data_IF_390592930288
#
_entry.id   IF_390592930288
#
_cell.length_a   1.000
_cell.length_b   1.000
_cell.length_c   1.000
_cell.angle_alpha   90.00
_cell.angle_beta   90.00
_cell.angle_gamma   90.00
#
_symmetry.space_group_name_H-M   'P 1'
#
loop_
_entity.id
_entity.type
_entity.pdbx_description
1 polymer ?
#
# COMPACT_ATOMS: atom_id res chain seq x y z
N UNK A 1 4.95 38.18 -9.19
CA UNK A 1 5.41 36.91 -10.23
C UNK A 1 4.19 36.57 -11.17
N UNK A 2 3.63 37.46 -12.03
CA UNK A 2 2.65 37.30 -12.88
C UNK A 2 3.35 37.39 -14.34
N UNK A 3 2.72 36.59 -15.18
CA UNK A 3 2.96 36.84 -16.66
C UNK A 3 1.30 36.69 -17.77
N UNK A 4 1.28 37.02 -18.99
CA UNK A 4 0.06 36.47 -19.62
C UNK A 4 0.60 34.92 -20.07
N UNK A 5 -0.74 34.17 -19.52
CA UNK A 5 -0.39 32.94 -20.34
C UNK A 5 -2.10 32.40 -21.43
N UNK A 6 -2.26 33.59 -22.09
CA UNK A 6 -3.03 33.07 -23.01
C UNK A 6 -2.66 32.50 -24.66
N UNK A 7 -1.69 32.77 -25.24
CA UNK A 7 -0.42 32.52 -25.57
C UNK A 7 0.44 31.46 -24.68
N UNK A 8 1.02 30.30 -25.34
CA UNK A 8 1.88 29.10 -24.49
C UNK A 8 2.47 28.40 -25.76
N UNK A 9 4.40 28.19 -25.46
CA UNK A 9 4.46 27.39 -26.27
C UNK A 9 3.81 25.87 -26.18
N UNK A 10 4.22 24.91 -27.38
CA UNK A 10 3.85 23.83 -27.39
C UNK A 10 4.27 22.92 -26.22
N UNK A 11 5.74 23.24 -25.64
CA UNK A 11 6.11 22.56 -24.43
C UNK A 11 5.23 22.77 -23.12
N UNK A 12 4.78 23.77 -23.03
CA UNK A 12 4.08 24.34 -21.76
C UNK A 12 2.67 23.81 -22.14
N UNK A 13 1.92 23.51 -23.05
CA UNK A 13 1.22 22.79 -23.65
C UNK A 13 0.80 21.28 -23.06
N UNK A 14 2.23 20.37 -23.14
CA UNK A 14 1.86 18.77 -22.85
C UNK A 14 1.16 18.51 -21.60
N UNK A 15 0.53 17.68 -21.65
CA UNK A 15 -0.06 16.91 -20.75
C UNK A 15 -1.44 17.85 -20.41
N UNK A 16 -1.97 19.01 -21.46
CA UNK A 16 -2.97 19.82 -20.87
C UNK A 16 -4.08 19.33 -21.71
N UNK A 17 -5.54 19.38 -21.57
CA UNK A 17 -6.43 19.23 -22.65
C UNK A 17 -7.08 20.50 -23.21
N UNK A 18 -7.51 21.14 -24.00
CA UNK A 18 -8.19 22.76 -24.35
C UNK A 18 -9.37 22.11 -25.37
N UNK A 19 -9.95 22.79 -25.27
CA UNK A 19 -11.43 22.86 -25.89
C UNK A 19 -11.11 23.79 -27.25
N UNK A 20 -10.48 24.93 -27.31
CA UNK A 20 -10.14 25.30 -28.66
C UNK A 20 -9.07 26.08 -28.81
N UNK A 21 -7.96 25.92 -29.79
CA UNK A 21 -6.52 26.37 -29.95
C UNK A 21 -6.74 27.11 -31.18
N UNK A 22 -5.74 28.31 -31.11
CA UNK A 22 -5.17 28.73 -32.80
C UNK A 22 -3.52 27.77 -32.31
N UNK A 23 -3.55 27.14 -33.47
CA UNK A 23 -1.69 26.68 -33.72
C UNK A 23 -1.04 27.06 -34.71
N UNK A 24 0.06 27.68 -34.92
CA UNK A 24 1.13 27.44 -36.09
C UNK A 24 2.34 26.90 -35.75
N UNK A 25 2.44 25.59 -36.66
CA UNK A 25 3.26 24.38 -36.82
C UNK A 25 4.56 24.76 -37.50
N UNK A 26 4.41 26.29 -38.22
CA UNK A 26 5.53 26.75 -39.39
C UNK A 26 6.72 26.97 -38.74
N UNK A 27 6.68 26.60 -37.41
CA UNK A 27 8.55 27.52 -36.40
C UNK A 27 8.67 25.39 -36.06
N UNK A 28 7.99 24.60 -36.07
CA UNK A 28 8.11 22.96 -35.63
C UNK A 28 9.53 22.84 -35.97
N UNK A 29 10.73 22.60 -34.79
CA UNK A 29 11.78 22.35 -34.97
C UNK A 29 12.51 20.77 -34.36
N UNK A 30 11.73 20.30 -33.85
CA UNK A 30 11.85 19.07 -32.79
C UNK A 30 10.73 17.96 -33.50
N UNK A 31 10.69 16.47 -33.74
CA UNK A 31 10.42 15.58 -34.29
C UNK A 31 8.85 15.79 -33.21
N UNK A 32 7.77 15.47 -33.01
CA UNK A 32 6.74 14.78 -32.31
C UNK A 32 5.98 16.18 -31.46
N UNK A 33 6.96 17.24 -32.05
CA UNK A 33 6.34 18.59 -31.41
C UNK A 33 4.74 18.73 -32.37
N UNK A 34 4.45 18.87 -33.58
CA UNK A 34 3.23 19.21 -33.78
C UNK A 34 2.16 18.12 -33.38
N UNK A 35 2.98 16.33 -33.35
CA UNK A 35 2.30 15.78 -32.39
C UNK A 35 1.34 16.59 -30.82
N UNK A 36 2.26 16.82 -30.22
CA UNK A 36 1.79 17.37 -28.61
C UNK A 36 1.16 18.61 -29.11
N UNK A 37 1.30 19.05 -30.26
CA UNK A 37 0.43 20.44 -30.15
C UNK A 37 -0.69 20.17 -30.56
N UNK A 38 -1.20 19.18 -31.63
CA UNK A 38 -2.82 18.91 -32.29
C UNK A 38 -3.16 17.90 -31.06
N UNK A 39 -2.34 16.99 -30.41
CA UNK A 39 -3.23 16.08 -29.26
C UNK A 39 -3.07 16.80 -27.82
N UNK A 40 -3.59 18.14 -28.03
CA UNK A 40 -4.37 19.25 -26.74
C UNK A 40 -5.27 18.47 -27.08
N UNK A 41 -5.47 18.98 -28.22
CA UNK A 41 -7.33 19.44 -28.87
C UNK A 41 -8.12 18.61 -28.12
N UNK A 42 -9.30 18.65 -28.02
CA UNK A 42 -10.16 17.51 -27.37
C UNK A 42 -11.24 17.13 -29.02
N UNK A 43 -11.42 18.61 -29.73
CA UNK A 43 -12.20 18.19 -31.09
C UNK A 43 -11.68 18.79 -32.11
N UNK A 44 -11.94 18.69 -33.20
CA UNK A 44 -11.30 18.96 -34.26
C UNK A 44 -11.79 20.50 -34.88
N UNK A 45 -13.06 20.80 -34.04
CA UNK A 45 -14.02 21.89 -34.51
C UNK A 45 -13.27 22.80 -33.96
N UNK A 46 -12.37 22.89 -32.68
CA UNK A 46 -11.58 23.57 -32.01
C UNK A 46 -10.50 24.05 -32.39
N UNK A 47 -10.25 23.17 -33.84
CA UNK A 47 -8.54 23.78 -34.33
C UNK A 47 -8.67 24.50 -35.16
N UNK A 48 -8.01 25.70 -35.10
CA UNK A 48 -7.58 26.68 -35.95
C UNK A 48 -6.20 26.15 -36.19
N UNK A 49 -5.58 26.14 -36.91
CA UNK A 49 -4.34 25.35 -37.98
C UNK A 49 -3.60 26.28 -38.71
N UNK A 50 -2.52 27.24 -38.39
CA UNK A 50 -1.97 27.71 -39.34
C UNK A 50 -0.77 27.38 -39.95
N UNK A 51 -0.05 27.57 -40.30
CA UNK A 51 1.48 26.86 -41.04
C UNK A 51 1.90 25.77 -40.87
N UNK A 52 2.47 24.90 -41.37
CA UNK A 52 3.00 24.08 -41.23
C UNK A 52 4.21 23.34 -41.57
N UNK A 53 5.04 22.83 -41.57
CA UNK A 53 6.56 21.95 -41.87
C UNK A 53 6.43 20.35 -41.50
N UNK A 54 7.25 20.01 -42.77
CA UNK A 54 7.46 18.64 -42.74
C UNK A 54 8.09 18.11 -41.36
N UNK A 55 8.90 18.58 -40.26
CA UNK A 55 9.22 18.52 -39.08
C UNK A 55 8.48 18.32 -37.87
N UNK A 56 7.25 19.00 -38.13
CA UNK A 56 5.73 18.79 -37.16
C UNK A 56 5.22 17.51 -37.12
N UNK A 57 5.93 17.06 -38.42
CA UNK A 57 5.21 15.14 -38.83
C UNK A 57 6.15 14.37 -38.67
N UNK A 58 7.33 14.74 -38.33
CA UNK A 58 8.51 14.13 -38.02
C UNK A 58 8.54 13.10 -36.55
N UNK A 59 8.94 11.44 -36.60
CA UNK A 59 9.28 10.82 -35.28
C UNK A 59 10.62 11.08 -35.40
N UNK A 60 11.09 10.70 -33.92
CA UNK A 60 12.19 10.33 -33.93
C UNK A 60 12.87 8.90 -34.23
N UNK A 61 13.66 8.54 -35.03
CA UNK A 61 14.22 7.46 -35.58
C UNK A 61 14.29 6.00 -34.07
N UNK A 62 14.45 6.25 -32.84
CA UNK A 62 14.90 5.25 -32.06
C UNK A 62 13.86 5.16 -31.06
N UNK A 63 12.65 6.22 -30.99
CA UNK A 63 11.50 6.21 -30.90
C UNK A 63 10.52 5.14 -31.89
N UNK A 64 10.72 5.13 -32.84
CA UNK A 64 10.14 4.36 -34.29
C UNK A 64 10.37 3.13 -33.84
N UNK A 65 11.93 2.85 -33.70
CA UNK A 65 12.68 1.33 -33.19
C UNK A 65 12.20 0.70 -32.37
N UNK A 66 11.97 1.79 -30.93
CA UNK A 66 11.23 1.17 -29.94
C UNK A 66 9.85 0.63 -30.06
N UNK A 67 9.00 1.54 -30.56
CA UNK A 67 7.85 1.44 -31.17
C UNK A 67 7.71 -0.31 -31.83
N UNK A 68 8.53 -0.44 -32.64
CA UNK A 68 8.41 -1.66 -32.97
C UNK A 68 8.81 -3.10 -32.30
N UNK A 69 9.63 -2.75 -31.27
CA UNK A 69 10.29 -3.51 -30.28
C UNK A 69 8.48 -3.84 -29.12
N UNK A 70 8.06 -2.86 -28.73
CA UNK A 70 7.11 -2.69 -27.77
C UNK A 70 6.10 -3.53 -28.39
N UNK A 71 5.58 -3.57 -29.79
CA UNK A 71 4.63 -3.84 -30.54
C UNK A 71 4.93 -5.47 -30.67
N UNK A 72 6.20 -5.97 -30.89
CA UNK A 72 6.51 -7.32 -30.65
C UNK A 72 6.59 -8.39 -29.24
N UNK A 73 6.91 -7.32 -28.48
CA UNK A 73 6.66 -8.02 -27.10
C UNK A 73 5.63 -8.16 -26.50
N UNK A 74 4.73 -7.16 -26.68
CA UNK A 74 3.02 -7.00 -26.83
C UNK A 74 2.34 -8.57 -27.25
N UNK A 75 2.59 -8.38 -29.04
CA UNK A 75 1.89 -9.58 -29.58
C UNK A 75 2.87 -10.69 -28.79
N UNK A 76 3.89 -10.95 -28.63
CA UNK A 76 4.10 -12.30 -27.43
C UNK A 76 3.72 -12.39 -26.17
N UNK A 77 3.70 -11.27 -25.31
CA UNK A 77 2.56 -11.50 -23.70
C UNK A 77 0.81 -12.01 -24.11
N UNK A 78 0.54 -11.32 -25.42
CA UNK A 78 -0.81 -11.65 -25.49
C UNK A 78 -1.04 -13.01 -25.94
N UNK A 79 0.23 -13.82 -26.40
CA UNK A 79 -0.36 -15.22 -26.95
C UNK A 79 0.28 -16.10 -25.18
N UNK A 80 1.07 -15.57 -24.32
CA UNK A 80 1.09 -16.26 -23.40
C UNK A 80 -0.10 -16.12 -22.17
N UNK A 81 -0.73 -14.68 -22.14
CA UNK A 81 -2.21 -14.25 -21.52
C UNK A 81 -2.86 -15.25 -22.03
N UNK A 82 -3.00 -15.34 -23.20
CA UNK A 82 -3.94 -16.18 -24.01
C UNK A 82 -3.93 -17.88 -23.20
N UNK A 83 -2.87 -18.23 -23.07
CA UNK A 83 -2.95 -19.23 -22.00
C UNK A 83 -3.56 -20.21 -20.95
N UNK A 84 -3.70 -19.10 -20.38
CA UNK A 84 -4.12 -18.99 -18.78
C UNK A 84 -6.13 -19.00 -18.66
N UNK A 85 -6.51 -19.78 -17.84
CA UNK A 85 -7.83 -19.55 -17.62
C UNK A 85 -8.09 -18.27 -16.86
N UNK A 86 -9.29 -18.02 -17.06
CA UNK A 86 -10.06 -16.51 -16.33
C UNK A 86 -9.65 -16.33 -14.62
N UNK A 87 -9.90 -18.24 -14.40
CA UNK A 87 -9.89 -18.11 -12.91
C UNK A 87 -8.20 -18.05 -12.77
N UNK A 88 -7.40 -18.67 -13.16
CA UNK A 88 -5.70 -18.32 -12.98
C UNK A 88 -5.37 -17.25 -12.82
N UNK A 89 -5.84 -16.38 -14.10
CA UNK A 89 -5.55 -14.98 -14.10
C UNK A 89 -6.28 -14.15 -12.53
N UNK A 90 -7.69 -14.41 -12.24
CA UNK A 90 -8.09 -13.56 -11.13
C UNK A 90 -7.15 -14.53 -10.03
N UNK A 91 -6.48 -15.44 -9.84
CA UNK A 91 -5.67 -16.10 -8.78
C UNK A 91 -4.12 -14.95 -8.37
N UNK A 92 -4.15 -15.12 -10.19
CA UNK A 92 -2.54 -14.50 -10.32
C UNK A 92 -2.68 -12.84 -9.70
N UNK A 93 -3.39 -11.99 -10.06
CA UNK A 93 -4.29 -10.69 -9.81
C UNK A 93 -3.88 -10.86 -7.93
N UNK A 94 -5.00 -11.73 -7.68
CA UNK A 94 -5.04 -11.73 -6.07
C UNK A 94 -3.81 -11.89 -5.23
N UNK A 95 -3.22 -12.91 -5.64
CA UNK A 95 -1.80 -12.98 -5.02
C UNK A 95 -0.63 -11.77 -5.01
N UNK A 96 -0.76 -10.82 -6.32
CA UNK A 96 0.17 -9.57 -6.77
C UNK A 96 -0.39 -8.54 -6.09
N UNK A 97 -1.57 -8.41 -5.73
CA UNK A 97 -2.18 -7.38 -4.62
C UNK A 97 -2.04 -7.51 -2.98
N UNK A 98 -2.09 -9.04 -2.81
CA UNK A 98 -1.27 -9.06 -1.63
C UNK A 98 0.55 -8.90 -1.44
N UNK A 99 1.24 -9.11 -2.62
CA UNK A 99 2.52 -9.31 -2.67
C UNK A 99 3.02 -7.75 -2.80
N UNK A 100 1.97 -6.93 -3.06
CA UNK A 100 2.53 -5.37 -3.00
C UNK A 100 2.05 -4.52 -1.63
N UNK A 101 1.62 -5.48 -0.99
CA UNK A 101 0.85 -5.28 0.35
C UNK A 101 -0.22 -4.64 0.28
N UNK A 102 -1.31 -4.86 -0.84
CA UNK A 102 -2.64 -4.52 -0.72
C UNK A 102 -3.55 -5.73 0.07
N UNK A 103 -4.99 -5.47 0.32
CA UNK A 103 -5.65 -6.00 0.75
C UNK A 103 -6.89 -6.63 -0.22
N UNK A 104 -7.34 -8.12 -0.03
CA UNK A 104 -8.28 -8.72 -1.27
C UNK A 104 -9.78 -8.98 -0.34
N UNK A 105 -9.71 -8.24 0.75
CA UNK A 105 -10.56 -8.58 1.87
C UNK A 105 -11.60 -7.34 1.37
N UNK A 106 -12.93 -8.06 1.45
CA UNK A 106 -13.92 -7.36 1.14
C UNK A 106 -14.75 -6.06 2.01
N UNK A 107 -14.68 -6.72 3.06
CA UNK A 107 -14.86 -5.55 4.48
C UNK A 107 -13.73 -4.53 4.55
N UNK A 108 -12.30 -5.15 4.46
CA UNK A 108 -11.42 -3.91 4.45
C UNK A 108 -11.36 -3.27 3.56
N UNK A 109 -11.69 -3.36 2.04
CA UNK A 109 -11.92 -2.46 1.01
C UNK A 109 -13.06 -1.80 0.95
N UNK A 110 -13.68 -2.36 1.64
CA UNK A 110 -15.28 -0.97 1.77
C UNK A 110 -14.56 -0.25 3.13
N UNK A 111 -14.35 -0.44 4.46
CA UNK A 111 -13.85 0.31 5.15
C UNK A 111 -13.02 1.59 4.26
N UNK A 112 -11.96 0.61 3.52
CA UNK A 112 -10.96 1.91 3.13
C UNK A 112 -11.27 2.95 2.13
N UNK A 113 -12.63 2.51 1.72
CA UNK A 113 -13.47 3.46 0.89
C UNK A 113 -13.79 4.61 1.72
N UNK A 114 -14.89 4.12 2.70
CA UNK A 114 -15.26 5.08 4.07
C UNK A 114 -14.74 5.74 4.51
N UNK A 115 -13.60 5.47 4.73
CA UNK A 115 -12.28 6.28 5.55
C UNK A 115 -11.53 7.02 3.87
N UNK A 116 -12.40 7.23 3.50
CA UNK A 116 -11.64 8.35 1.93
C UNK A 116 -10.36 7.74 1.68
N UNK A 117 -10.02 6.72 1.08
CA UNK A 117 -8.75 5.81 0.66
C UNK A 117 -7.60 6.32 1.52
N UNK A 118 -6.52 5.38 1.86
CA UNK A 118 -5.44 5.51 2.66
C UNK A 118 -4.28 5.55 1.88
N UNK A 119 -3.78 7.46 2.05
CA UNK A 119 -2.54 8.01 1.34
C UNK A 119 -1.68 6.88 1.46
N UNK A 120 -0.52 6.44 0.83
CA UNK A 120 0.46 5.68 0.63
C UNK A 120 1.27 5.62 1.23
N UNK A 121 1.64 6.94 1.45
CA UNK A 121 3.28 7.61 2.57
C UNK A 121 3.52 7.10 3.78
N UNK A 122 2.09 6.93 4.07
CA UNK A 122 2.57 7.23 6.07
C UNK A 122 2.08 5.29 6.59
N UNK A 123 1.96 4.02 5.86
CA UNK A 123 1.58 3.05 5.91
C UNK A 123 2.58 2.16 6.69
N UNK A 124 2.86 3.07 8.12
CA UNK A 124 3.20 1.58 9.20
C UNK A 124 2.49 0.67 9.63
N UNK A 125 2.65 -0.74 9.37
CA UNK A 125 1.64 -1.50 9.73
C UNK A 125 0.92 -1.61 10.99
N UNK A 126 -0.50 -2.38 11.43
CA UNK A 126 -1.05 -1.93 12.95
C UNK A 126 -0.04 -2.17 13.83
N UNK A 127 0.35 -3.56 13.64
CA UNK A 127 1.55 -4.12 14.32
C UNK A 127 2.96 -3.88 14.54
N UNK A 128 3.37 -2.65 13.79
CA UNK A 128 4.48 -1.65 12.90
C UNK A 128 4.22 -0.66 14.60
N UNK A 129 3.07 0.07 14.20
CA UNK A 129 2.57 1.13 15.26
C UNK A 129 2.39 1.15 16.42
N UNK A 130 2.08 -0.47 16.65
CA UNK A 130 1.97 -1.38 18.15
C UNK A 130 3.67 -1.26 18.76
N UNK A 131 4.55 -2.05 17.76
CA UNK A 131 5.89 -2.29 18.02
C UNK A 131 6.82 -1.11 18.31
N UNK A 132 6.43 0.50 17.86
CA UNK A 132 6.73 0.97 18.09
C UNK A 132 6.44 2.25 19.71
N UNK A 133 5.15 2.07 19.67
CA UNK A 133 4.91 2.11 21.25
C UNK A 133 5.44 1.49 22.64
N UNK A 134 5.91 -0.19 21.73
CA UNK A 134 6.69 -0.96 23.11
C UNK A 134 7.99 -0.47 23.18
N UNK A 135 8.83 0.73 22.14
CA UNK A 135 10.11 0.83 22.08
C UNK A 135 10.02 2.04 22.71
N UNK A 136 9.12 2.49 23.25
CA UNK A 136 8.95 3.67 24.15
C UNK A 136 8.41 2.97 25.68
N UNK A 137 8.74 1.95 26.19
CA UNK A 137 8.55 1.11 27.05
C UNK A 137 7.16 1.35 28.10
N UNK A 138 6.30 1.90 27.54
CA UNK A 138 4.98 1.90 27.74
C UNK A 138 4.12 0.76 28.42
N UNK A 139 3.51 1.21 29.30
CA UNK A 139 2.85 -0.08 29.87
C UNK A 139 1.47 -0.33 29.06
N UNK A 140 1.15 -1.38 29.12
CA UNK A 140 0.48 -2.55 28.50
C UNK A 140 -1.48 -1.65 28.41
N UNK A 141 -1.75 -0.81 29.81
CA UNK A 141 -2.45 -0.16 29.23
C UNK A 141 -2.76 1.37 28.73
N UNK A 142 -1.53 1.95 28.65
CA UNK A 142 -1.22 3.30 27.98
C UNK A 142 -1.42 3.24 26.40
N UNK A 143 -0.78 1.62 26.21
CA UNK A 143 -0.36 1.56 24.49
C UNK A 143 -1.97 1.00 24.10
N UNK A 144 -2.57 0.57 24.98
CA UNK A 144 -4.15 0.17 24.20
C UNK A 144 -4.70 1.77 24.51
N UNK A 145 -4.53 2.60 25.08
CA UNK A 145 -5.46 4.02 25.09
C UNK A 145 -5.11 5.02 24.05
N UNK A 146 -3.63 4.65 23.88
CA UNK A 146 -2.98 5.76 23.22
C UNK A 146 -3.23 5.10 21.38
N UNK A 147 -3.33 3.78 21.29
CA UNK A 147 -4.14 2.56 19.84
C UNK A 147 -5.62 2.74 19.82
N UNK A 148 -6.07 3.25 20.83
CA UNK A 148 -7.22 3.49 21.01
C UNK A 148 -7.80 2.41 20.96
N UNK A 149 -7.49 1.08 21.28
CA UNK A 149 -8.01 -0.65 21.32
C UNK A 149 -8.16 -1.23 22.66
N UNK A 150 -8.91 -2.04 22.53
CA UNK A 150 -9.29 -3.22 24.07
C UNK A 150 -7.25 -3.13 24.33
N UNK A 151 -7.01 -4.12 25.72
CA UNK A 151 -6.28 -4.84 25.95
C UNK A 151 -5.62 -6.18 25.23
N UNK A 152 -7.17 -6.56 25.40
CA UNK A 152 -7.09 -8.38 24.31
C UNK A 152 -6.36 -7.71 23.43
N UNK A 153 -6.68 -6.91 22.19
CA UNK A 153 -6.11 -6.37 20.91
C UNK A 153 -4.82 -6.13 20.99
N UNK A 154 -3.96 -5.73 22.21
CA UNK A 154 -2.96 -5.46 21.96
C UNK A 154 -2.10 -6.75 22.43
N UNK A 155 -2.70 -7.30 23.19
CA UNK A 155 -1.97 -8.67 23.57
C UNK A 155 -1.95 -9.45 22.09
N UNK A 156 -3.19 -9.48 21.55
CA UNK A 156 -3.25 -10.37 20.41
C UNK A 156 -1.99 -9.81 19.41
N UNK A 157 -0.91 -8.23 19.47
CA UNK A 157 -0.44 -8.21 18.78
C UNK A 157 0.66 -8.25 19.17
N UNK A 158 1.34 -8.79 20.74
CA UNK A 158 2.12 -8.67 20.93
C UNK A 158 2.93 -10.45 20.76
N UNK A 159 1.54 -11.34 20.54
CA UNK A 159 1.69 -12.40 20.15
C UNK A 159 2.49 -12.74 18.66
N UNK A 160 1.20 -12.00 17.64
CA UNK A 160 1.85 -11.87 16.62
C UNK A 160 3.63 -11.24 16.24
N UNK A 161 3.62 -10.10 16.62
CA UNK A 161 4.95 -9.39 16.85
C UNK A 161 6.11 -10.84 17.28
N UNK A 162 6.00 -11.74 18.43
CA UNK A 162 6.43 -12.34 18.19
C UNK A 162 6.91 -13.79 17.89
N UNK A 163 5.74 -14.30 17.30
CA UNK A 163 6.11 -15.04 16.24
C UNK A 163 6.86 -14.84 15.01
N UNK A 164 6.92 -13.55 14.60
CA UNK A 164 7.53 -13.12 13.20
C UNK A 164 8.96 -12.51 13.76
N UNK A 165 9.30 -13.08 14.60
CA UNK A 165 10.68 -12.91 15.29
C UNK A 165 11.05 -11.58 14.92
N UNK A 166 10.57 -10.33 15.44
CA UNK A 166 10.67 -8.92 15.22
C UNK A 166 11.90 -8.52 16.48
N UNK A 167 12.28 -8.01 16.54
CA UNK A 167 13.31 -7.11 17.24
C UNK A 167 12.41 -5.73 18.74
N UNK A 168 11.59 -6.93 19.18
CA UNK A 168 10.97 -5.89 20.54
C UNK A 168 11.19 -6.84 21.77
N UNK A 169 11.92 -5.82 22.11
CA UNK A 169 12.21 -6.24 23.99
C UNK A 169 10.83 -5.91 24.71
N UNK A 170 9.87 -6.81 25.51
CA UNK A 170 8.49 -7.35 26.23
C UNK A 170 9.05 -7.06 27.68
N UNK A 171 10.32 -6.73 27.87
CA UNK A 171 11.02 -7.18 29.54
C UNK A 171 10.01 -6.72 30.15
N UNK A 172 10.33 -5.00 30.02
CA UNK A 172 9.99 -4.37 30.82
C UNK A 172 8.54 -4.62 31.36
N UNK A 173 7.57 -5.14 30.40
CA UNK A 173 5.99 -5.72 31.04
C UNK A 173 6.11 -6.67 31.89
N UNK A 174 7.60 -7.65 32.05
CA UNK A 174 7.40 -9.24 32.56
C UNK A 174 6.48 -8.51 34.00
N UNK A 175 5.56 -9.63 33.88
CA UNK A 175 4.92 -10.21 35.43
C UNK A 175 5.95 -10.18 36.51
N UNK A 176 5.65 -9.49 37.84
CA UNK A 176 6.19 -9.95 39.05
C UNK A 176 6.43 -11.82 39.56
N UNK A 177 7.87 -11.82 39.48
CA UNK A 177 8.73 -13.22 39.73
C UNK A 177 7.98 -14.28 40.52
N UNK A 178 6.94 -13.38 40.99
CA UNK A 178 6.66 -14.80 41.96
C UNK A 178 5.42 -15.09 41.35
N UNK A 179 4.66 -14.36 40.54
CA UNK A 179 2.91 -14.24 39.72
C UNK A 179 3.80 -14.95 38.69
N UNK A 180 4.76 -15.05 38.04
CA UNK A 180 5.44 -16.10 36.74
C UNK A 180 5.31 -17.01 37.30
N UNK A 181 6.16 -17.59 38.32
CA UNK A 181 6.49 -19.08 38.85
C UNK A 181 5.55 -19.66 38.84
N UNK A 182 4.03 -18.90 40.00
CA UNK A 182 2.95 -20.08 39.71
C UNK A 182 2.05 -20.09 38.38
N UNK A 183 1.85 -19.19 37.32
CA UNK A 183 1.59 -19.33 36.08
C UNK A 183 2.36 -20.47 35.70
N UNK A 184 3.46 -20.49 35.25
CA UNK A 184 4.62 -21.59 34.53
C UNK A 184 4.27 -22.64 35.21
N UNK A 185 4.01 -23.11 36.43
CA UNK A 185 4.06 -24.14 37.36
C UNK A 185 2.21 -24.38 37.17
N UNK A 186 1.44 -23.53 36.77
CA UNK A 186 -0.11 -23.95 36.49
C UNK A 186 0.11 -24.39 35.25
N UNK A 187 0.45 -24.08 33.88
CA UNK A 187 0.56 -24.22 32.64
C UNK A 187 1.53 -25.55 32.70
N UNK A 188 2.44 -25.58 33.30
CA UNK A 188 3.10 -27.45 33.18
C UNK A 188 2.47 -28.25 33.70
N UNK A 189 1.33 -28.27 34.38
CA UNK A 189 0.38 -28.82 35.52
C UNK A 189 -0.72 -29.44 34.82
N UNK A 190 -1.41 -28.60 33.65
CA UNK A 190 -2.43 -28.89 32.70
C UNK A 190 -1.79 -29.49 31.49
N UNK A 191 -0.47 -29.73 30.60
CA UNK A 191 0.01 -29.80 29.86
C UNK A 191 -0.55 -29.12 28.66
N UNK A 192 -1.12 -28.13 28.73
CA UNK A 192 -1.90 -27.39 27.76
C UNK A 192 -1.46 -25.84 27.68
N UNK A 193 -1.78 -25.38 26.79
CA UNK A 193 -1.65 -23.64 25.96
C UNK A 193 -2.27 -22.79 26.18
N UNK A 194 -3.70 -23.81 26.23
CA UNK A 194 -4.80 -23.25 26.28
C UNK A 194 -5.53 -22.62 28.20
N UNK A 195 -5.53 -20.70 27.79
CA UNK A 195 -5.68 -20.49 29.05
C UNK A 195 -6.62 -20.73 30.17
N UNK A 196 -7.87 -21.24 29.65
CA UNK A 196 -9.32 -21.69 30.33
C UNK A 196 -9.04 -22.98 31.61
N UNK A 197 -8.22 -24.10 31.36
CA UNK A 197 -7.85 -25.26 32.18
C UNK A 197 -7.17 -24.30 33.43
N UNK A 198 -6.08 -23.27 32.68
CA UNK A 198 -5.14 -22.51 33.80
C UNK A 198 -5.73 -21.56 34.34
N UNK A 199 -6.50 -20.79 34.14
CA UNK A 199 -7.40 -19.94 34.67
C UNK A 199 -8.53 -20.52 36.08
N UNK A 200 -8.56 -21.85 35.51
CA UNK A 200 -9.20 -23.14 37.44
C UNK A 200 -8.77 -23.39 37.83
N UNK A 201 -7.61 -23.81 37.30
CA UNK A 201 -6.61 -24.40 38.40
C UNK A 201 -5.84 -23.22 39.31
N UNK A 202 -5.69 -21.68 38.79
CA UNK A 202 -5.40 -20.95 39.33
C UNK A 202 -6.38 -20.21 40.65
N UNK A 203 -7.43 -21.11 40.65
CA UNK A 203 -8.79 -20.47 41.21
C UNK A 203 -8.89 -18.64 40.70
N UNK A 204 -9.00 -18.43 39.73
CA UNK A 204 -9.51 -17.27 39.02
C UNK A 204 -9.09 -15.83 39.56
N UNK A 205 -7.53 -16.32 40.60
CA UNK A 205 -6.84 -15.53 41.03
C UNK A 205 -5.94 -14.18 40.25
N UNK A 206 -6.17 -15.14 38.66
CA UNK A 206 -5.08 -13.96 37.60
C UNK A 206 -6.36 -13.78 36.63
N UNK A 207 -6.71 -12.77 36.25
CA UNK A 207 -7.41 -12.62 34.72
C UNK A 207 -6.51 -13.22 33.26
N UNK A 208 -7.48 -13.35 32.67
CA UNK A 208 -7.50 -13.87 31.43
C UNK A 208 -6.24 -12.92 30.69
N UNK A 209 -5.99 -11.73 31.01
CA UNK A 209 -4.94 -10.72 30.19
C UNK A 209 -3.87 -11.33 30.76
N UNK A 210 -3.79 -11.50 31.83
CA UNK A 210 -2.69 -12.05 33.01
C UNK A 210 -1.82 -12.99 32.80
N UNK A 211 -2.70 -13.91 32.03
CA UNK A 211 -2.42 -15.29 31.45
C UNK A 211 -1.72 -15.03 30.55
N UNK A 212 -2.73 -14.42 29.82
CA UNK A 212 -1.45 -13.59 28.10
C UNK A 212 -0.60 -13.15 28.19
N UNK A 213 -0.25 -11.89 28.80
CA UNK A 213 0.89 -11.42 29.20
C UNK A 213 2.37 -12.42 29.99
N UNK A 214 1.82 -13.24 30.71
CA UNK A 214 2.52 -14.19 31.46
C UNK A 214 3.21 -15.21 30.51
N UNK A 215 2.30 -15.63 29.07
CA UNK A 215 2.62 -16.67 28.26
C UNK A 215 3.34 -16.20 26.98
N UNK A 216 3.78 -14.65 27.03
CA UNK A 216 5.10 -14.24 26.11
C UNK A 216 6.30 -14.53 26.90
N UNK A 217 6.35 -15.08 27.94
CA UNK A 217 7.45 -15.42 28.73
C UNK A 217 7.73 -16.49 28.72
N UNK A 218 7.02 -17.33 28.76
CA UNK A 218 7.06 -19.09 29.10
C UNK A 218 7.48 -19.77 28.11
#
# INVERSE_FOLDING_TARGET
PLRLAWAITIHKSQGMSLDAAEIDLSKSFVPGQGYVALSRLRTLSGLVLRGINDMAFAVHPDVAQLDTLLLKDSAKWEKVISRFETDEISTMHKEFIKKIGGTTDEKEIKKNKENGGVSLKDKKSTHDKTRDLVKEELTLKEIAERRGMTIGTILSHFEKLQEQMSDVDFTYLKPEASDLKKIKEAFKSTKSTKLSPVHKKLGGKYSYEDLRLARLFL
#
